data_IF_383769414592
#
_entry.id   IF_383769414592
#
_cell.length_a   1.000
_cell.length_b   1.000
_cell.length_c   1.000
_cell.angle_alpha   90.00
_cell.angle_beta   90.00
_cell.angle_gamma   90.00
#
_symmetry.space_group_name_H-M   'P 1'
#
loop_
_entity.id
_entity.type
_entity.pdbx_description
1 polymer ?
#
# COMPACT_ATOMS: atom_id res chain seq x y z
N UNK A 1 11.59 -24.26 9.35
CA UNK A 1 11.34 -22.79 9.09
C UNK A 1 10.54 -22.45 9.40
N UNK A 2 10.03 -21.37 10.62
CA UNK A 2 8.29 -20.98 10.79
C UNK A 2 8.26 -20.45 9.55
N UNK A 3 6.99 -19.98 9.11
CA UNK A 3 6.11 -19.31 8.03
C UNK A 3 6.42 -17.69 8.60
N UNK A 4 6.44 -17.52 9.76
CA UNK A 4 7.04 -16.07 10.05
C UNK A 4 8.45 -15.47 9.45
N UNK A 5 9.36 -16.90 9.68
CA UNK A 5 10.77 -16.33 9.26
C UNK A 5 11.00 -16.31 7.66
N UNK A 6 10.02 -16.79 7.14
CA UNK A 6 9.59 -16.74 5.64
C UNK A 6 9.02 -15.27 5.19
N UNK A 7 8.27 -15.35 6.13
CA UNK A 7 7.32 -14.14 5.40
C UNK A 7 8.03 -12.52 5.98
N UNK A 8 8.84 -12.97 7.05
CA UNK A 8 9.81 -11.60 7.23
C UNK A 8 10.95 -11.73 6.43
N UNK A 9 11.79 -12.68 6.00
CA UNK A 9 12.63 -12.64 4.54
C UNK A 9 12.51 -11.83 3.64
N UNK A 10 11.25 -12.16 3.61
CA UNK A 10 10.42 -11.70 2.08
C UNK A 10 9.57 -10.08 1.92
N UNK A 11 8.92 -10.14 3.01
CA UNK A 11 8.83 -8.72 3.36
C UNK A 11 9.71 -7.86 3.66
N UNK A 12 10.70 -7.69 4.83
CA UNK A 12 11.39 -6.90 5.11
C UNK A 12 11.91 -6.13 4.27
N UNK A 13 12.52 -6.94 2.87
CA UNK A 13 13.31 -5.94 1.78
C UNK A 13 12.40 -5.27 0.92
N UNK A 14 11.32 -5.66 0.75
CA UNK A 14 10.04 -5.17 -0.23
C UNK A 14 9.73 -4.06 0.91
N UNK A 15 9.48 -4.16 1.85
CA UNK A 15 9.03 -2.75 2.82
C UNK A 15 10.31 -1.93 3.03
N UNK A 16 11.51 -1.86 3.33
CA UNK A 16 12.38 -1.51 2.68
C UNK A 16 13.06 -0.43 1.23
N UNK A 17 12.68 -1.12 0.80
CA UNK A 17 12.68 -0.87 -0.95
C UNK A 17 11.49 -0.08 -0.94
N UNK A 18 10.39 -0.26 -0.54
CA UNK A 18 9.29 1.03 -0.36
C UNK A 18 9.42 2.40 -0.25
N UNK A 19 9.79 2.07 0.80
CA UNK A 19 10.17 3.41 1.77
C UNK A 19 11.33 4.05 1.43
N UNK A 20 12.26 3.67 1.13
CA UNK A 20 13.18 4.23 -0.09
C UNK A 20 12.98 4.99 -0.94
N UNK A 21 11.75 4.20 -2.20
CA UNK A 21 11.40 4.88 -3.21
C UNK A 21 10.20 6.02 -3.09
N UNK A 22 9.38 5.71 -2.10
CA UNK A 22 8.98 6.80 -1.45
C UNK A 22 9.82 8.55 -0.65
N UNK A 23 10.40 8.18 0.34
CA UNK A 23 11.23 9.15 0.40
C UNK A 23 12.23 9.80 -0.54
N UNK A 24 12.59 8.86 -1.44
CA UNK A 24 13.56 9.37 -3.06
C UNK A 24 12.27 10.09 -3.70
N UNK A 25 11.24 10.13 -4.28
CA UNK A 25 10.14 10.41 -4.74
C UNK A 25 9.71 11.80 -3.83
N UNK A 26 9.43 11.75 -2.49
CA UNK A 26 9.45 13.35 -1.98
C UNK A 26 10.72 14.30 -1.91
N UNK A 27 12.09 13.94 -1.83
CA UNK A 27 13.27 14.55 -1.98
C UNK A 27 13.36 14.98 -3.59
N UNK A 28 12.58 14.45 -4.37
CA UNK A 28 12.78 14.79 -5.72
C UNK A 28 11.75 15.71 -5.52
N UNK A 29 10.90 15.52 -5.33
CA UNK A 29 9.34 16.69 -5.76
C UNK A 29 9.83 18.21 -4.91
N UNK A 30 10.30 17.70 -4.06
CA UNK A 30 10.87 19.03 -2.91
C UNK A 30 12.16 19.52 -3.32
N UNK A 31 12.40 18.75 -4.65
CA UNK A 31 14.14 19.51 -5.07
C UNK A 31 13.72 19.89 -6.15
N UNK A 32 12.66 19.63 -7.24
CA UNK A 32 12.59 20.00 -8.20
C UNK A 32 11.82 21.38 -8.12
N UNK A 33 13.12 22.36 -8.52
CA UNK A 33 12.48 24.10 -8.90
C UNK A 33 11.42 24.33 -10.32
N UNK A 34 11.35 23.18 -10.87
CA UNK A 34 10.18 23.62 -11.90
C UNK A 34 8.80 23.19 -11.26
N UNK A 35 8.70 22.56 -10.28
CA UNK A 35 7.91 22.16 -9.49
C UNK A 35 7.33 23.27 -8.42
N UNK A 36 6.92 24.51 -8.73
CA UNK A 36 5.96 25.02 -8.00
C UNK A 36 4.65 25.40 -6.96
N UNK A 37 4.34 26.29 -6.06
CA UNK A 37 2.92 26.31 -5.37
C UNK A 37 2.23 25.00 -5.21
N UNK A 38 1.67 24.67 -5.63
CA UNK A 38 0.24 23.83 -5.37
C UNK A 38 0.73 22.47 -5.41
N UNK A 39 1.24 22.33 -6.91
CA UNK A 39 1.01 21.01 -7.92
C UNK A 39 2.27 20.31 -6.87
N UNK A 40 3.50 21.24 -6.36
CA UNK A 40 4.30 20.65 -5.05
C UNK A 40 3.60 19.78 -3.69
N UNK A 41 2.87 20.56 -3.41
CA UNK A 41 2.38 20.16 -2.21
C UNK A 41 1.23 19.10 -2.50
N UNK A 42 0.72 18.73 -3.77
CA UNK A 42 -0.33 17.94 -3.94
C UNK A 42 0.51 16.51 -4.21
N UNK A 43 1.64 16.53 -4.75
CA UNK A 43 2.20 15.32 -5.05
C UNK A 43 3.18 14.87 -4.14
N UNK A 44 3.45 16.13 -2.69
CA UNK A 44 3.68 15.41 -1.41
C UNK A 44 2.51 14.50 -1.00
N UNK A 45 1.93 15.27 -0.46
CA UNK A 45 0.13 14.66 -0.47
C UNK A 45 0.16 13.44 -0.54
N UNK A 46 -0.37 13.14 -1.64
CA UNK A 46 -0.59 12.12 -2.87
C UNK A 46 0.67 10.93 -2.23
N UNK A 47 1.63 11.43 -2.14
CA UNK A 47 3.01 10.38 -1.70
C UNK A 47 2.47 9.69 -0.48
N UNK A 48 1.94 10.49 0.30
CA UNK A 48 2.11 9.82 1.96
C UNK A 48 0.50 9.11 2.12
N UNK A 49 -0.70 10.36 1.06
CA UNK A 49 -2.07 9.68 1.49
C UNK A 49 -2.05 8.49 1.13
N UNK A 50 -2.19 8.40 0.14
CA UNK A 50 -2.46 6.89 -0.82
C UNK A 50 -1.71 6.01 0.01
N UNK A 51 -0.54 5.63 0.56
CA UNK A 51 0.01 4.92 0.96
C UNK A 51 -1.40 4.59 2.37
N UNK A 52 -1.28 5.09 2.91
CA UNK A 52 -2.28 5.69 4.57
C UNK A 52 -3.75 5.13 4.00
N UNK A 53 -3.96 5.66 3.39
CA UNK A 53 -5.79 5.17 2.59
C UNK A 53 -5.88 4.15 2.36
N UNK A 54 -4.63 3.28 1.35
CA UNK A 54 -4.74 2.03 1.11
C UNK A 54 -4.27 1.02 1.82
N UNK A 55 -4.00 1.37 3.18
CA UNK A 55 -4.18 0.28 4.42
C UNK A 55 -4.70 0.32 5.23
N UNK A 56 -5.29 1.68 5.19
CA UNK A 56 -6.61 1.62 6.02
C UNK A 56 -8.30 1.18 5.18
N UNK A 57 -7.90 1.10 3.57
CA UNK A 57 -9.17 0.52 2.78
C UNK A 57 -9.00 -0.98 2.76
N UNK A 58 -7.58 -1.45 2.98
CA UNK A 58 -6.94 -3.03 3.66
C UNK A 58 -7.63 -3.23 4.99
N UNK A 59 -7.64 -3.19 5.51
CA UNK A 59 -8.07 -3.01 7.49
C UNK A 59 -9.41 -3.36 7.48
N UNK A 60 -9.92 -1.98 6.97
CA UNK A 60 -11.41 -1.73 6.73
C UNK A 60 -12.26 -2.70 6.02
N UNK A 61 -11.78 -2.75 4.85
CA UNK A 61 -12.53 -3.64 4.11
C UNK A 61 -12.08 -5.03 3.36
N UNK A 62 -10.58 -4.60 3.20
CA UNK A 62 -10.10 -6.36 2.20
C UNK A 62 -9.87 -7.16 2.38
N UNK A 63 -9.78 -7.09 3.81
CA UNK A 63 -9.29 -8.57 4.88
C UNK A 63 -10.55 -8.81 4.90
N UNK A 64 -11.94 -8.73 4.53
CA UNK A 64 -12.87 -9.46 4.33
C UNK A 64 -13.63 -10.10 3.20
N UNK A 65 -12.94 -9.60 2.35
CA UNK A 65 -13.00 -9.75 0.81
C UNK A 65 -13.17 -11.49 0.95
N UNK A 66 -12.32 -12.20 1.70
CA UNK A 66 -11.92 -13.46 1.63
C UNK A 66 -13.11 -14.49 1.87
N UNK A 67 -13.86 -13.83 3.21
CA UNK A 67 -14.90 -13.93 3.60
C UNK A 67 -15.79 -14.50 2.75
N UNK A 68 -16.27 -13.31 2.46
CA UNK A 68 -17.09 -12.88 1.25
C UNK A 68 -17.31 -13.50 -0.05
N UNK A 69 -15.84 -14.06 -0.45
CA UNK A 69 -16.32 -14.74 -1.58
C UNK A 69 -16.63 -16.60 -1.15
N UNK A 70 -15.48 -16.51 -0.12
CA UNK A 70 -16.52 -17.84 0.61
C UNK A 70 -17.75 -18.33 1.05
N UNK A 71 -18.45 -17.30 1.31
CA UNK A 71 -19.89 -16.85 0.94
C UNK A 71 -20.85 -17.64 -0.40
N UNK A 72 -20.50 -16.78 -1.07
CA UNK A 72 -20.69 -16.77 -2.86
C UNK A 72 -20.70 -18.02 -3.23
N UNK A 73 -19.34 -18.85 -2.97
CA UNK A 73 -18.88 -19.99 -3.73
C UNK A 73 -19.75 -21.19 -3.01
N UNK A 74 -20.12 -21.04 -1.75
CA UNK A 74 -20.69 -21.98 -1.12
C UNK A 74 -21.96 -22.27 -1.92
N UNK A 75 -22.56 -21.07 -2.27
CA UNK A 75 -24.21 -20.68 -3.03
C UNK A 75 -24.03 -21.01 -3.93
N UNK A 76 -23.27 -21.44 -4.55
CA UNK A 76 -22.79 -21.34 -6.27
C UNK A 76 -22.61 -23.17 -6.25
N UNK A 77 -21.98 -23.94 -5.32
CA UNK A 77 -21.96 -24.82 -5.20
C UNK A 77 -22.90 -25.70 -5.05
N UNK A 78 -24.19 -25.16 -3.98
CA UNK A 78 -25.50 -25.44 -3.21
C UNK A 78 -26.52 -25.19 -4.36
N UNK A 79 -26.57 -24.83 -5.59
CA UNK A 79 -27.08 -25.36 -6.94
C UNK A 79 -26.76 -25.82 -7.91
#
# INVERSE_FOLDING_TARGET
MSDALIAGAVVAPLVIVYVALVVTAIVQVVRDRALAGLARELWVVALVVFPVFGAIAWYGIGHRTADAQRAVERLRYGL
#
